data_IF_974410585611
#
_entry.id   IF_974410585611
#
_cell.length_a   1.000
_cell.length_b   1.000
_cell.length_c   1.000
_cell.angle_alpha   90.00
_cell.angle_beta   90.00
_cell.angle_gamma   90.00
#
_symmetry.space_group_name_H-M   'P 1'
#
loop_
_entity.id
_entity.type
_entity.pdbx_description
1 polymer ?
#
# COMPACT_ATOMS: atom_id res chain seq x y z
N UNK A 1 1.48 -24.39 -6.92
CA UNK A 1 1.65 -22.52 -6.82
C UNK A 1 0.61 -22.36 -6.40
N UNK A 2 0.63 -21.80 -5.29
CA UNK A 2 -0.57 -21.22 -4.61
C UNK A 2 -0.49 -19.56 -4.78
N UNK A 3 -1.87 -19.42 -5.36
CA UNK A 3 -2.13 -17.50 -5.12
C UNK A 3 -2.88 -17.44 -4.31
N UNK A 4 -2.85 -16.02 -3.91
CA UNK A 4 -3.77 -15.30 -3.44
C UNK A 4 -4.10 -14.00 -4.01
N UNK A 5 -5.47 -13.54 -4.37
CA UNK A 5 -6.39 -12.76 -4.81
C UNK A 5 -6.56 -11.52 -4.03
N UNK A 6 -6.10 -10.39 -4.35
CA UNK A 6 -6.08 -9.82 -3.19
C UNK A 6 -6.86 -8.37 -3.41
N UNK A 7 -7.65 -7.55 -2.64
CA UNK A 7 -8.16 -6.17 -3.51
C UNK A 7 -7.55 -5.40 -2.08
N UNK A 8 -8.05 -4.25 -2.91
CA UNK A 8 -7.26 -2.78 -1.40
C UNK A 8 -8.72 -2.43 -1.33
N UNK A 9 -9.68 -2.06 -1.77
CA UNK A 9 -10.49 -1.24 -1.05
C UNK A 9 -11.38 -1.83 -0.33
N UNK A 10 -11.85 -1.91 0.50
CA UNK A 10 -12.45 -2.48 1.85
C UNK A 10 -11.91 -3.42 2.44
N UNK A 11 -10.61 -4.25 2.17
CA UNK A 11 -9.69 -4.97 2.67
C UNK A 11 -8.60 -4.28 3.33
N UNK A 12 -8.24 -3.70 2.34
CA UNK A 12 -7.01 -3.09 3.24
C UNK A 12 -7.00 -1.98 3.85
N UNK A 13 -8.06 -0.90 2.84
CA UNK A 13 -8.40 -0.08 3.13
C UNK A 13 -9.71 0.13 3.71
N UNK A 14 -10.36 0.61 4.51
CA UNK A 14 -11.90 1.10 5.07
C UNK A 14 -12.90 1.33 3.46
N UNK A 15 -13.66 1.37 3.47
CA UNK A 15 -14.58 2.19 2.33
C UNK A 15 -14.94 3.01 3.20
N UNK A 16 -15.11 4.19 2.71
CA UNK A 16 -15.21 6.22 2.94
C UNK A 16 -13.91 6.31 3.95
N UNK A 17 -12.97 5.60 3.80
CA UNK A 17 -11.80 6.54 4.34
C UNK A 17 -11.09 7.73 3.79
N UNK A 18 -10.82 9.04 4.64
CA UNK A 18 -10.45 9.98 3.64
C UNK A 18 -9.56 10.55 4.87
N UNK A 19 -8.89 10.13 6.03
CA UNK A 19 -7.78 10.84 6.22
C UNK A 19 -6.92 11.44 5.97
N UNK A 20 -5.88 10.55 4.52
CA UNK A 20 -4.69 11.09 3.63
C UNK A 20 -5.56 12.78 3.03
N UNK A 21 -6.83 12.82 2.46
CA UNK A 21 -7.63 14.05 2.15
C UNK A 21 -7.17 15.20 3.21
N UNK A 22 -7.52 15.09 4.21
CA UNK A 22 -7.34 15.80 5.49
C UNK A 22 -5.27 16.12 5.62
N UNK A 23 -4.75 15.13 5.71
CA UNK A 23 -3.34 15.29 5.82
C UNK A 23 -2.56 15.97 5.07
N UNK A 24 -1.38 16.62 5.18
CA UNK A 24 -0.31 17.55 4.74
C UNK A 24 0.05 16.51 4.09
N UNK A 25 -0.01 16.05 2.50
CA UNK A 25 0.35 14.62 2.10
C UNK A 25 1.96 15.26 1.08
N UNK A 26 2.18 16.15 1.23
CA UNK A 26 3.37 16.69 0.61
C UNK A 26 4.58 16.17 1.84
N UNK A 27 4.10 16.81 3.03
CA UNK A 27 4.89 16.82 3.60
C UNK A 27 5.47 15.43 4.31
N UNK A 28 4.21 14.80 4.60
CA UNK A 28 4.66 13.56 4.74
C UNK A 28 5.15 12.41 3.15
N UNK A 29 4.93 12.74 1.78
CA UNK A 29 5.86 12.16 0.95
C UNK A 29 7.50 12.65 1.09
N UNK A 30 7.58 14.05 1.53
CA UNK A 30 8.89 14.31 2.19
C UNK A 30 9.86 13.67 2.95
N UNK A 31 9.05 13.28 3.88
CA UNK A 31 9.41 12.63 5.45
C UNK A 31 10.17 10.73 4.90
N UNK A 32 9.15 10.52 4.07
CA UNK A 32 9.46 9.03 3.50
C UNK A 32 10.27 9.11 1.94
N UNK A 33 10.74 10.48 1.56
CA UNK A 33 11.74 10.31 0.76
C UNK A 33 12.99 10.41 1.06
N UNK A 34 13.01 11.22 2.41
CA UNK A 34 14.48 11.10 3.28
C UNK A 34 14.52 9.57 3.76
N UNK A 35 13.85 8.84 3.82
CA UNK A 35 14.30 7.34 4.41
C UNK A 35 14.51 6.16 3.08
N UNK A 36 13.91 6.64 2.14
CA UNK A 36 14.20 5.92 0.78
C UNK A 36 13.63 6.54 -0.16
N UNK A 37 14.64 7.00 -1.22
CA UNK A 37 14.43 7.91 -2.32
C UNK A 37 13.37 7.32 -3.79
N UNK A 38 13.47 6.15 -3.61
CA UNK A 38 12.59 5.53 -4.64
C UNK A 38 10.90 5.84 -4.30
N UNK A 39 11.00 6.54 -3.11
CA UNK A 39 9.84 7.38 -2.84
C UNK A 39 9.09 8.89 -3.82
N UNK A 40 10.80 8.93 -4.54
CA UNK A 40 10.10 10.20 -4.63
C UNK A 40 9.30 10.24 -6.24
N UNK A 41 9.17 9.55 -6.56
CA UNK A 41 8.24 9.79 -8.09
C UNK A 41 6.84 9.16 -7.47
N UNK A 42 7.15 9.09 -6.48
CA UNK A 42 5.63 8.02 -5.92
C UNK A 42 4.58 9.76 -5.77
N UNK A 43 3.29 9.09 -5.81
CA UNK A 43 2.14 10.40 -5.74
C UNK A 43 2.03 10.04 -4.22
N UNK A 44 2.00 11.67 -3.75
CA UNK A 44 1.66 12.08 -2.04
C UNK A 44 0.52 11.71 -1.69
N UNK A 45 -0.55 11.64 -2.72
CA UNK A 45 -1.56 11.39 -2.10
C UNK A 45 -1.77 9.73 -1.95
N UNK A 46 -1.13 8.79 -2.66
CA UNK A 46 -1.17 7.82 -2.15
C UNK A 46 -0.12 7.07 -1.39
N UNK A 47 0.89 7.97 -0.94
CA UNK A 47 1.47 7.31 0.34
C UNK A 47 0.80 7.83 1.40
N UNK A 48 -0.03 8.52 1.57
CA UNK A 48 -0.68 9.30 2.79
C UNK A 48 -1.74 8.29 3.19
N UNK A 49 -2.44 7.89 1.71
CA UNK A 49 -3.65 6.69 1.73
C UNK A 49 -3.04 5.48 2.68
N UNK A 50 -1.93 5.33 1.90
CA UNK A 50 -1.17 3.56 2.75
C UNK A 50 -0.89 4.19 4.42
N UNK A 51 0.02 4.82 4.76
CA UNK A 51 -0.17 5.31 5.96
C UNK A 51 -1.00 5.57 6.68
N UNK A 52 -2.01 6.30 6.48
CA UNK A 52 -3.13 6.52 7.54
C UNK A 52 -4.56 6.01 7.38
N UNK A 53 -4.88 5.32 6.11
CA UNK A 53 -6.07 4.71 6.02
C UNK A 53 -6.29 3.11 5.66
N UNK A 54 -4.83 2.85 5.57
CA UNK A 54 -5.05 0.87 5.36
C UNK A 54 -4.67 0.71 6.36
N UNK A 55 -4.91 -0.73 6.85
CA UNK A 55 -4.70 -1.30 8.15
C UNK A 55 -3.83 -1.86 8.13
N UNK A 56 -2.86 -1.90 9.12
CA UNK A 56 -1.55 -2.06 9.53
C UNK A 56 -1.44 -3.39 9.55
N UNK A 57 -2.14 -4.03 10.54
CA UNK A 57 -2.67 -5.82 10.70
C UNK A 57 -2.86 -6.01 9.46
N UNK A 58 -3.66 -5.70 8.23
CA UNK A 58 -4.21 -6.50 7.37
C UNK A 58 -2.40 -7.05 6.45
N UNK A 59 -2.28 -5.84 6.41
CA UNK A 59 -1.45 -5.84 5.31
C UNK A 59 0.13 -7.01 6.03
N UNK A 60 0.32 -6.67 7.59
CA UNK A 60 1.04 -7.64 7.99
C UNK A 60 0.49 -9.44 7.42
N UNK A 61 -0.68 -9.74 8.26
CA UNK A 61 -1.33 -10.48 7.90
C UNK A 61 -1.10 -11.31 6.38
N UNK A 62 -1.54 -10.51 5.40
CA UNK A 62 -1.53 -10.73 3.93
C UNK A 62 -0.18 -11.43 4.00
N UNK A 63 0.95 -10.96 4.19
CA UNK A 63 2.02 -10.83 4.18
C UNK A 63 2.84 -12.25 4.99
N UNK A 64 2.15 -12.63 5.96
CA UNK A 64 2.54 -14.21 6.98
C UNK A 64 2.50 -15.04 6.03
N UNK A 65 0.52 -14.92 5.81
CA UNK A 65 -0.19 -15.46 4.97
C UNK A 65 0.46 -16.46 4.07
N UNK A 66 1.40 -15.01 3.10
CA UNK A 66 1.80 -15.81 1.71
C UNK A 66 3.21 -16.25 1.97
N UNK A 67 3.58 -15.52 2.72
CA UNK A 67 5.17 -16.76 3.50
C UNK A 67 5.08 -17.98 3.75
N UNK A 68 3.86 -18.47 4.98
CA UNK A 68 3.83 -19.73 5.76
C UNK A 68 2.88 -20.68 4.26
N UNK A 69 2.33 -20.12 2.70
CA UNK A 69 1.93 -21.00 2.30
C UNK A 69 2.52 -21.35 0.58
N UNK A 70 3.42 -19.89 0.82
CA UNK A 70 4.41 -20.05 -0.54
C UNK A 70 3.69 -19.62 -1.18
N UNK A 71 3.26 -18.61 -1.21
CA UNK A 71 2.09 -18.35 -2.39
C UNK A 71 2.34 -16.93 -2.89
N UNK A 72 2.35 -16.64 -4.25
CA UNK A 72 2.03 -15.35 -4.70
C UNK A 72 0.61 -14.66 -4.77
N UNK A 73 1.53 -12.91 -4.44
CA UNK A 73 -0.14 -12.18 -4.15
C UNK A 73 -0.29 -11.46 -5.57
N UNK A 74 -1.95 -11.37 -6.28
CA UNK A 74 -2.21 -10.63 -7.48
C UNK A 74 -3.21 -10.11 -7.00
N UNK A 75 -2.81 -8.70 -7.15
CA UNK A 75 -3.60 -7.75 -6.78
C UNK A 75 -5.19 -7.37 -8.05
N UNK A 76 -6.07 -7.46 -7.45
CA UNK A 76 -7.39 -7.55 -8.32
C UNK A 76 -8.24 -6.08 -8.17
N UNK A 77 -7.62 -5.06 -7.59
CA UNK A 77 -7.84 -3.57 -7.40
C UNK A 77 -7.31 -2.74 -8.48
N UNK A 78 -8.51 -1.85 -8.70
CA UNK A 78 -8.27 -0.57 -9.84
C UNK A 78 -7.15 -0.32 -9.26
N UNK A 79 -6.39 -0.09 -7.98
CA UNK A 79 -5.00 0.51 -8.05
C UNK A 79 -3.72 -0.26 -8.73
N UNK A 80 -3.97 -1.17 -9.07
CA UNK A 80 -2.60 -1.52 -10.26
C UNK A 80 -3.12 -0.98 -11.89
N UNK A 81 -4.35 -0.51 -11.89
CA UNK A 81 -4.51 -0.07 -13.69
C UNK A 81 -3.67 1.23 -13.27
N UNK A 82 -3.31 2.26 -12.36
CA UNK A 82 -2.77 2.89 -12.92
C UNK A 82 -1.39 3.78 -11.86
N UNK A 83 -0.90 2.18 -11.27
CA UNK A 83 0.79 2.52 -10.58
C UNK A 83 1.36 1.08 -11.15
N UNK A 84 2.19 0.98 -11.42
CA UNK A 84 3.78 0.40 -11.45
C UNK A 84 3.58 -0.91 -10.30
N UNK A 85 4.34 -1.84 -10.88
CA UNK A 85 4.64 -2.88 -9.72
C UNK A 85 5.36 -2.55 -8.54
N UNK A 86 6.52 -1.76 -9.24
CA UNK A 86 7.46 -1.09 -8.27
C UNK A 86 6.95 -0.32 -7.15
N UNK A 87 5.82 0.49 -8.10
CA UNK A 87 5.58 1.39 -6.95
C UNK A 87 4.51 0.49 -5.88
N UNK A 88 3.69 -0.18 -6.55
CA UNK A 88 2.70 -0.77 -5.35
C UNK A 88 3.28 -1.78 -4.34
N UNK A 89 4.88 -2.31 -4.57
CA UNK A 89 5.68 -3.10 -3.94
C UNK A 89 5.97 -2.41 -2.97
N UNK A 90 6.65 -0.80 -2.97
CA UNK A 90 6.68 0.17 -2.29
C UNK A 90 5.85 0.73 -1.28
N UNK A 91 4.73 0.96 -1.59
CA UNK A 91 3.50 0.90 -0.75
C UNK A 91 3.20 0.09 -0.02
N UNK A 92 3.28 -1.31 -0.36
CA UNK A 92 3.09 -2.36 0.15
C UNK A 92 4.21 -2.26 1.39
N UNK A 93 4.97 -1.85 1.12
CA UNK A 93 6.73 -2.19 2.52
C UNK A 93 5.94 -0.77 3.70
N UNK A 94 5.66 0.02 3.69
CA UNK A 94 5.16 0.83 4.26
C UNK A 94 5.07 0.29 5.61
N UNK A 95 3.76 -0.62 5.72
CA UNK A 95 3.67 -1.68 6.73
C UNK A 95 4.18 -2.63 6.78
N UNK A 96 5.35 -2.86 6.67
CA UNK A 96 6.00 -4.03 6.94
C UNK A 96 5.73 -5.09 5.29
#
# INVERSE_FOLDING_TARGET
MNIIFLDIDGVLMPLGSHEYLRSDAAALKAYYVTQDQRFAPVNAYDIAAVDLDWYPKASRYIRQLAETCHASIVLTSSWRLHRSLETLKLLFSLHG
#
